data_IF_519358558193
#
_entry.id   IF_519358558193
#
_cell.length_a   1.000
_cell.length_b   1.000
_cell.length_c   1.000
_cell.angle_alpha   90.00
_cell.angle_beta   90.00
_cell.angle_gamma   90.00
#
_symmetry.space_group_name_H-M   'P 1'
#
loop_
_entity.id
_entity.type
_entity.pdbx_description
1 polymer ?
#
# COMPACT_ATOMS: atom_id res chain seq x y z
N UNK A 1 2.31 13.09 -27.21
CA UNK A 1 3.72 12.06 -27.05
C UNK A 1 3.35 11.69 -25.22
N UNK A 2 2.48 10.32 -25.47
CA UNK A 2 2.46 9.72 -24.43
C UNK A 2 3.24 9.22 -23.57
N UNK A 3 3.81 9.80 -22.09
CA UNK A 3 4.13 9.41 -21.03
C UNK A 3 3.89 7.67 -20.79
N UNK A 4 4.83 6.77 -20.97
CA UNK A 4 4.66 5.63 -20.23
C UNK A 4 4.58 5.54 -18.59
N UNK A 5 3.39 5.45 -18.06
CA UNK A 5 3.57 5.85 -16.42
C UNK A 5 3.25 4.27 -15.81
N UNK A 6 3.67 3.74 -14.89
CA UNK A 6 3.58 2.96 -14.05
C UNK A 6 1.98 2.18 -14.15
N UNK A 7 1.49 2.95 -13.59
CA UNK A 7 -0.38 2.94 -13.59
C UNK A 7 -1.04 2.70 -14.54
N UNK A 8 -0.36 3.47 -16.01
CA UNK A 8 -1.25 3.09 -17.17
C UNK A 8 -0.77 1.85 -17.87
N UNK A 9 0.56 1.59 -17.81
CA UNK A 9 1.32 0.25 -18.10
C UNK A 9 0.68 -0.90 -17.27
N UNK A 10 0.25 -0.78 -16.12
CA UNK A 10 -0.84 -1.72 -15.30
C UNK A 10 -2.16 -1.87 -15.98
N UNK A 11 -2.62 -0.74 -16.41
CA UNK A 11 -4.00 -0.63 -16.96
C UNK A 11 -4.31 -1.61 -18.61
N UNK A 12 -2.86 -1.35 -19.33
CA UNK A 12 -2.60 -2.26 -20.52
C UNK A 12 -2.89 -3.48 -20.47
N UNK A 13 -1.59 -3.52 -19.39
CA UNK A 13 -1.53 -5.29 -19.08
C UNK A 13 -2.69 -6.15 -18.64
N UNK A 14 -3.72 -5.35 -17.53
CA UNK A 14 -5.03 -5.80 -17.45
C UNK A 14 -5.85 -5.61 -18.82
N UNK A 15 -5.92 -5.17 -18.87
CA UNK A 15 -6.88 -4.77 -20.45
C UNK A 15 -6.29 -5.84 -21.92
N UNK A 16 -4.91 -6.57 -21.76
CA UNK A 16 -4.58 -7.50 -22.44
C UNK A 16 -5.24 -8.55 -22.21
N UNK A 17 -4.97 -8.80 -20.70
CA UNK A 17 -5.34 -9.77 -20.79
C UNK A 17 -6.41 -10.41 -19.95
N UNK A 18 -8.13 -9.20 -20.00
CA UNK A 18 -9.00 -9.49 -20.56
C UNK A 18 -8.99 -9.89 -21.70
N UNK A 19 -9.34 -9.11 -22.49
CA UNK A 19 -9.29 -9.24 -23.62
C UNK A 19 -8.90 -10.49 -24.65
N UNK A 20 -7.56 -10.72 -24.34
CA UNK A 20 -6.89 -11.40 -25.35
C UNK A 20 -6.84 -12.94 -24.77
N UNK A 21 -7.11 -13.02 -22.91
CA UNK A 21 -7.36 -14.39 -22.56
C UNK A 21 -8.87 -14.89 -21.99
N UNK A 22 -9.24 -13.54 -21.47
CA UNK A 22 -10.27 -14.25 -20.69
C UNK A 22 -11.42 -14.08 -21.71
N UNK A 23 -11.65 -13.19 -22.55
CA UNK A 23 -12.81 -13.02 -23.50
C UNK A 23 -12.08 -13.81 -24.66
N UNK A 24 -11.08 -14.46 -24.78
CA UNK A 24 -10.32 -14.85 -26.01
C UNK A 24 -10.38 -14.34 -27.18
N UNK A 25 -9.43 -13.32 -27.32
CA UNK A 25 -9.63 -12.12 -28.35
C UNK A 25 -11.20 -11.33 -28.73
N UNK A 26 -12.02 -11.87 -28.11
CA UNK A 26 -13.18 -11.37 -28.62
C UNK A 26 -13.47 -9.81 -27.77
N UNK A 27 -12.29 -8.63 -27.86
CA UNK A 27 -12.67 -7.35 -27.52
C UNK A 27 -13.92 -6.54 -27.18
N UNK A 28 -14.92 -6.71 -28.36
CA UNK A 28 -16.51 -6.27 -28.37
C UNK A 28 -17.15 -7.14 -27.12
N UNK A 29 -17.27 -8.15 -26.60
CA UNK A 29 -17.51 -8.85 -25.92
C UNK A 29 -17.52 -7.96 -24.40
N UNK A 30 -16.44 -8.07 -24.71
CA UNK A 30 -15.21 -7.61 -23.02
C UNK A 30 -16.25 -5.99 -22.98
N UNK A 31 -15.87 -5.28 -23.86
CA UNK A 31 -16.09 -3.69 -23.79
C UNK A 31 -17.95 -3.57 -23.64
N UNK A 32 -18.80 -4.26 -24.31
CA UNK A 32 -19.72 -4.22 -24.02
C UNK A 32 -20.68 -5.03 -22.77
N UNK A 33 -19.79 -5.97 -22.25
CA UNK A 33 -20.02 -6.55 -20.75
C UNK A 33 -19.79 -5.95 -19.70
N UNK A 34 -18.81 -4.84 -20.14
CA UNK A 34 -18.14 -3.95 -18.51
C UNK A 34 -18.70 -1.93 -19.01
N UNK A 35 -19.67 -2.28 -19.90
CA UNK A 35 -20.39 -1.24 -20.15
C UNK A 35 -21.31 -0.50 -19.55
N UNK A 36 -20.89 0.47 -18.49
CA UNK A 36 -22.27 0.75 -17.59
C UNK A 36 -23.54 1.35 -18.37
N UNK A 37 -24.62 0.71 -18.26
CA UNK A 37 -25.33 1.58 -19.13
C UNK A 37 -26.34 2.63 -18.46
N UNK A 38 -25.98 3.09 -17.07
CA UNK A 38 -26.48 4.49 -16.24
C UNK A 38 -25.27 5.60 -16.18
N UNK A 39 -23.97 5.54 -16.90
CA UNK A 39 -22.99 6.33 -16.96
C UNK A 39 -23.15 7.46 -17.73
N UNK A 40 -23.32 8.31 -17.75
CA UNK A 40 -23.22 10.16 -18.41
C UNK A 40 -22.36 10.10 -19.77
N UNK A 41 -22.60 9.75 -21.49
CA UNK A 41 -21.93 9.72 -21.76
C UNK A 41 -21.13 11.02 -22.37
N UNK A 42 -20.16 10.79 -23.19
CA UNK A 42 -19.35 12.19 -23.74
C UNK A 42 -20.36 11.62 -25.52
N UNK A 43 -19.99 13.00 -26.31
CA UNK A 43 -20.84 13.14 -27.47
C UNK A 43 -19.70 11.97 -28.62
N UNK A 44 -18.83 11.77 -27.84
CA UNK A 44 -17.68 10.97 -29.11
C UNK A 44 -17.99 9.13 -28.14
N UNK A 45 -18.62 9.06 -27.40
CA UNK A 45 -18.82 7.83 -26.49
C UNK A 45 -19.68 6.66 -27.42
N UNK A 46 -19.22 5.52 -28.49
CA UNK A 46 -20.30 4.30 -28.84
C UNK A 46 -20.26 3.50 -27.73
N UNK A 47 -22.01 3.33 -27.36
CA UNK A 47 -22.43 2.30 -26.14
C UNK A 47 -21.70 0.97 -26.76
N UNK A 48 -21.21 0.17 -25.57
CA UNK A 48 -20.22 -0.73 -25.51
C UNK A 48 -19.56 -1.13 -25.97
N UNK A 49 -18.50 0.45 -26.82
CA UNK A 49 -16.78 0.23 -27.55
C UNK A 49 -16.33 1.33 -26.76
N UNK A 50 -16.51 2.41 -25.51
CA UNK A 50 -15.96 2.50 -24.69
C UNK A 50 -15.84 2.53 -23.61
N UNK A 51 -14.44 2.28 -22.19
CA UNK A 51 -13.96 1.96 -21.39
C UNK A 51 -13.45 3.19 -20.21
N UNK A 52 -14.01 3.50 -19.35
CA UNK A 52 -12.71 3.86 -18.44
C UNK A 52 -12.46 3.41 -17.63
N UNK A 53 -11.07 3.27 -17.71
CA UNK A 53 -10.73 2.28 -16.01
C UNK A 53 -9.80 3.22 -15.62
N UNK A 54 -9.95 3.33 -13.89
CA UNK A 54 -9.45 4.08 -12.96
C UNK A 54 -8.34 3.34 -12.25
N UNK A 55 -7.13 3.36 -12.22
CA UNK A 55 -6.16 2.63 -11.96
C UNK A 55 -5.46 3.58 -10.24
N UNK A 56 -5.16 3.02 -9.38
CA UNK A 56 -4.83 3.78 -8.36
C UNK A 56 -3.83 2.55 -8.24
N UNK A 57 -2.28 2.91 -7.76
CA UNK A 57 -1.04 2.24 -7.87
C UNK A 57 -0.60 2.62 -6.09
N UNK A 58 -0.68 2.12 -5.36
CA UNK A 58 0.18 2.30 -4.23
C UNK A 58 1.68 1.59 -3.86
N UNK A 59 2.72 2.68 -4.40
CA UNK A 59 3.86 2.41 -4.05
C UNK A 59 4.86 2.29 -2.42
N UNK A 60 5.74 2.19 -1.90
CA UNK A 60 6.23 2.62 -0.85
C UNK A 60 6.49 3.96 -0.41
N UNK A 61 6.67 4.52 -1.31
CA UNK A 61 6.46 6.38 -1.08
C UNK A 61 5.88 7.42 -1.85
N UNK A 62 5.43 6.64 -3.09
CA UNK A 62 4.01 7.45 -3.90
C UNK A 62 2.62 6.60 -4.37
N UNK A 63 1.40 7.55 -4.75
CA UNK A 63 0.44 6.73 -5.31
C UNK A 63 -0.26 7.42 -6.12
N UNK A 64 -0.33 6.46 -7.02
CA UNK A 64 -0.31 7.17 -8.31
C UNK A 64 -1.83 6.57 -8.93
N UNK A 65 -2.21 7.78 -9.23
CA UNK A 65 -3.97 7.61 -9.86
C UNK A 65 -3.86 7.51 -11.49
N UNK A 66 -4.42 6.95 -12.28
CA UNK A 66 -4.60 7.12 -13.19
C UNK A 66 -6.41 6.88 -14.11
N UNK A 67 -6.92 8.03 -14.60
CA UNK A 67 -7.93 7.58 -15.41
C UNK A 67 -7.95 7.67 -16.72
N UNK A 68 -8.39 6.34 -17.95
CA UNK A 68 -7.98 6.57 -18.81
C UNK A 68 -9.16 6.04 -19.78
N UNK A 69 -9.54 6.86 -20.62
CA UNK A 69 -10.79 6.08 -21.60
C UNK A 69 -10.24 5.25 -22.65
N UNK A 70 -10.34 4.27 -22.75
CA UNK A 70 -10.22 3.10 -24.10
C UNK A 70 -11.73 3.16 -24.74
N UNK A 71 -11.10 3.65 -26.16
CA UNK A 71 -11.90 2.86 -27.08
C UNK A 71 -11.46 1.94 -28.35
N UNK A 72 -12.81 0.79 -28.55
CA UNK A 72 -12.51 0.31 -29.53
C UNK A 72 -12.69 0.65 -30.61
N UNK A 73 -11.76 0.76 -31.45
CA UNK A 73 -12.19 1.31 -32.80
C UNK A 73 -12.37 -0.01 -33.74
N UNK A 74 -13.06 0.38 -34.88
CA UNK A 74 -13.47 -0.62 -35.58
C UNK A 74 -12.29 -0.74 -36.48
N UNK A 75 -11.17 -2.01 -36.29
CA UNK A 75 -10.06 -2.20 -36.54
C UNK A 75 -10.38 -2.99 -38.69
N UNK A 76 -9.17 -2.77 -39.40
CA UNK A 76 -9.66 -3.67 -41.01
C UNK A 76 -8.53 -5.02 -40.37
N UNK A 77 -9.98 -5.90 -41.04
CA UNK A 77 -9.95 -7.55 -40.79
C UNK A 77 -9.93 -8.06 -39.27
N UNK A 78 -8.96 -8.93 -38.85
CA UNK A 78 -9.11 -9.29 -37.74
C UNK A 78 -8.73 -8.62 -36.49
N UNK A 79 -7.76 -7.53 -36.64
CA UNK A 79 -6.93 -6.56 -36.06
C UNK A 79 -7.94 -5.54 -35.36
N UNK A 80 -8.19 -5.80 -34.09
CA UNK A 80 -8.77 -5.30 -32.98
C UNK A 80 -7.70 -4.00 -33.00
N UNK A 81 -8.51 -2.40 -32.68
CA UNK A 81 -7.20 -1.63 -32.30
C UNK A 81 -8.04 -0.86 -30.67
N UNK A 82 -7.48 -0.94 -30.09
CA UNK A 82 -7.87 0.12 -28.70
C UNK A 82 -7.19 1.38 -28.16
N UNK A 83 -7.87 1.90 -28.37
CA UNK A 83 -7.21 3.69 -28.49
C UNK A 83 -7.33 4.24 -27.15
N UNK A 84 -6.19 4.19 -26.67
CA UNK A 84 -6.22 5.08 -24.91
C UNK A 84 -6.07 6.83 -25.08
N UNK A 85 -6.93 7.37 -24.00
CA UNK A 85 -6.92 8.88 -24.35
C UNK A 85 -6.73 8.90 -22.38
N UNK A 86 -6.09 9.47 -22.07
CA UNK A 86 -5.51 9.72 -20.65
C UNK A 86 -6.44 10.91 -20.33
N UNK A 87 -7.38 10.75 -19.65
CA UNK A 87 -8.80 12.23 -19.19
C UNK A 87 -7.92 12.55 -17.77
N UNK A 88 -7.17 11.38 -16.81
CA UNK A 88 -6.67 12.52 -15.42
C UNK A 88 -5.75 11.60 -14.79
N UNK A 89 -4.62 12.25 -14.57
CA UNK A 89 -3.48 11.72 -13.72
C UNK A 89 -2.74 12.26 -12.65
N UNK A 90 -2.48 12.03 -11.34
CA UNK A 90 -2.34 12.50 -10.28
C UNK A 90 -1.18 11.71 -9.32
N UNK A 91 -0.31 11.96 -8.71
CA UNK A 91 0.88 11.30 -7.99
C UNK A 91 0.59 11.71 -6.77
N UNK A 92 0.27 11.25 -5.48
CA UNK A 92 0.70 11.93 -4.05
C UNK A 92 1.85 11.12 -3.09
N UNK A 93 2.30 12.12 -2.39
CA UNK A 93 3.57 11.52 -1.38
C UNK A 93 3.09 10.80 0.15
N UNK A 94 1.75 9.95 -0.91
CA UNK A 94 1.14 9.31 0.59
C UNK A 94 1.12 7.79 0.15
N UNK A 95 1.56 7.16 0.65
CA UNK A 95 1.59 6.02 0.59
C UNK A 95 2.52 4.52 1.29
N UNK A 96 2.28 3.48 0.89
CA UNK A 96 2.77 2.22 2.06
C UNK A 96 3.75 2.55 3.29
N UNK A 97 4.80 3.34 3.24
CA UNK A 97 5.41 3.49 3.75
C UNK A 97 4.86 4.80 5.09
N UNK A 98 3.93 5.40 4.82
CA UNK A 98 3.00 6.24 5.78
C UNK A 98 2.35 5.54 6.61
N UNK A 99 1.61 4.42 5.66
CA UNK A 99 0.71 3.59 6.57
C UNK A 99 1.65 2.77 7.88
N UNK A 100 2.78 2.63 7.59
CA UNK A 100 3.61 1.81 8.00
C UNK A 100 3.96 2.82 9.64
N UNK A 101 3.98 3.88 9.07
CA UNK A 101 4.71 5.03 10.37
C UNK A 101 3.74 5.64 10.95
N UNK A 102 2.35 5.00 10.72
CA UNK A 102 1.07 5.33 11.12
C UNK A 102 1.03 4.55 11.94
N UNK A 103 0.86 3.32 12.06
CA UNK A 103 1.04 2.00 12.53
C UNK A 103 2.06 1.65 13.42
N UNK A 104 3.04 2.26 13.59
CA UNK A 104 4.52 2.45 14.58
C UNK A 104 3.98 3.83 15.54
N UNK A 105 3.75 4.97 14.98
CA UNK A 105 3.33 5.66 15.68
C UNK A 105 1.84 6.03 16.68
N UNK A 106 0.82 5.53 16.42
CA UNK A 106 -0.20 5.53 16.95
C UNK A 106 -0.72 4.12 17.28
N UNK A 107 0.24 2.97 17.24
CA UNK A 107 -0.47 1.89 17.70
C UNK A 107 0.91 1.15 18.65
N UNK A 108 1.81 1.30 18.13
CA UNK A 108 2.98 0.18 18.40
C UNK A 108 3.92 1.21 19.50
N UNK A 109 3.72 2.38 19.59
CA UNK A 109 4.32 3.31 20.35
C UNK A 109 4.05 3.45 21.04
N UNK A 110 2.98 3.95 21.75
CA UNK A 110 1.89 4.42 22.77
C UNK A 110 1.38 2.61 23.41
N UNK A 111 1.26 1.21 22.72
CA UNK A 111 1.10 0.12 23.59
C UNK A 111 2.44 0.15 24.26
N UNK A 112 3.74 0.17 23.75
CA UNK A 112 4.99 -0.15 24.52
C UNK A 112 5.20 1.07 25.79
N UNK A 113 4.64 2.24 25.31
CA UNK A 113 4.65 3.66 26.65
C UNK A 113 3.87 3.21 27.59
N UNK A 114 2.97 2.41 27.17
CA UNK A 114 1.52 1.88 28.39
C UNK A 114 2.26 0.68 29.08
N UNK A 115 2.67 -0.27 28.13
CA UNK A 115 3.65 -1.53 28.83
C UNK A 115 4.58 -1.11 30.01
N UNK A 116 5.26 -0.29 29.28
CA UNK A 116 6.26 0.28 30.52
C UNK A 116 6.17 0.55 31.80
N UNK A 117 4.74 1.70 31.66
CA UNK A 117 4.42 2.54 32.68
C UNK A 117 3.79 1.13 33.67
N UNK A 118 2.97 0.46 33.30
CA UNK A 118 1.98 -1.04 33.82
C UNK A 118 3.46 -1.48 34.58
N UNK A 119 4.16 -1.55 33.88
CA UNK A 119 5.73 -2.52 34.47
C UNK A 119 6.53 -1.57 35.61
N UNK A 120 5.96 -0.45 36.16
CA UNK A 120 6.62 0.58 36.96
C UNK A 120 7.90 1.50 36.67
N UNK A 121 7.99 1.52 35.27
CA UNK A 121 8.44 2.59 34.78
C UNK A 121 8.14 3.97 35.47
N UNK A 122 7.98 4.89 35.68
CA UNK A 122 7.59 6.14 35.95
C UNK A 122 8.40 6.96 34.98
N UNK A 123 8.87 6.48 34.37
CA UNK A 123 9.74 7.62 33.09
C UNK A 123 9.77 6.99 32.07
N UNK A 124 8.81 6.37 31.40
CA UNK A 124 8.54 5.84 30.15
C UNK A 124 8.48 6.64 29.22
N UNK A 125 7.99 8.51 29.09
CA UNK A 125 7.89 9.00 27.92
C UNK A 125 9.64 9.91 28.14
N UNK A 126 10.01 10.08 28.93
CA UNK A 126 11.57 10.35 28.24
C UNK A 126 12.52 9.39 28.22
N UNK A 127 12.06 8.15 28.07
CA UNK A 127 12.63 7.18 27.55
C UNK A 127 12.26 6.43 26.18
N UNK A 128 11.19 6.91 26.12
CA UNK A 128 10.40 6.56 24.59
C UNK A 128 11.22 7.62 23.78
N UNK A 129 11.63 8.97 24.07
CA UNK A 129 11.51 10.02 23.58
C UNK A 129 13.01 10.39 23.40
N UNK A 130 13.88 9.78 24.15
CA UNK A 130 15.49 8.82 24.04
C UNK A 130 15.60 8.10 22.89
N UNK A 131 14.70 6.44 23.08
CA UNK A 131 14.81 5.69 21.88
C UNK A 131 14.40 6.22 20.43
N UNK A 132 13.71 6.87 20.78
CA UNK A 132 12.60 7.18 19.41
C UNK A 132 12.29 8.86 19.37
N UNK A 133 12.87 9.20 19.77
CA UNK A 133 12.76 10.71 19.31
C UNK A 133 14.14 11.44 18.71
N UNK A 134 14.14 12.79 18.20
CA UNK A 134 14.82 13.59 17.16
C UNK A 134 15.57 13.86 18.64
N UNK A 135 16.07 13.61 19.77
CA UNK A 135 17.05 14.15 20.05
C UNK A 135 18.71 14.53 19.88
N UNK A 136 19.14 15.57 19.13
CA UNK A 136 20.09 15.58 18.23
C UNK A 136 21.41 15.68 19.24
N UNK A 137 21.27 15.30 20.54
CA UNK A 137 22.39 15.30 21.89
C UNK A 137 23.18 14.03 21.73
N UNK A 138 22.22 12.89 20.70
CA UNK A 138 22.99 11.87 21.10
C UNK A 138 23.33 10.99 19.65
N UNK A 139 24.28 11.49 18.70
CA UNK A 139 24.43 11.61 17.74
C UNK A 139 25.46 9.94 17.81
N UNK A 140 25.94 9.74 18.54
CA UNK A 140 26.96 8.06 18.65
C UNK A 140 25.55 6.85 18.62
N UNK A 141 24.26 7.25 18.90
CA UNK A 141 23.35 6.18 19.06
C UNK A 141 22.14 6.03 17.62
N UNK A 142 22.62 7.21 16.78
CA UNK A 142 21.82 7.20 15.96
C UNK A 142 21.51 6.13 14.41
N UNK A 143 22.68 5.24 14.86
CA UNK A 143 22.87 4.19 13.70
C UNK A 143 21.88 3.09 14.54
N UNK A 144 22.02 3.11 15.65
CA UNK A 144 21.26 2.23 16.71
C UNK A 144 20.01 2.15 16.59
N UNK A 145 19.28 3.34 17.15
CA UNK A 145 18.13 3.74 16.71
C UNK A 145 17.46 3.53 15.52
N UNK A 146 18.15 4.09 14.72
CA UNK A 146 17.68 3.76 13.19
C UNK A 146 17.64 1.92 12.67
N UNK A 147 19.23 0.81 13.76
CA UNK A 147 18.20 -0.09 13.40
C UNK A 147 17.45 -1.10 14.03
N UNK A 148 17.02 0.08 15.45
CA UNK A 148 15.64 -0.80 16.09
C UNK A 148 14.68 -0.50 14.97
N UNK A 149 14.37 0.38 14.89
CA UNK A 149 13.47 0.55 13.57
C UNK A 149 13.49 -0.15 12.69
N UNK A 150 14.38 -0.66 11.99
CA UNK A 150 14.80 -1.18 11.17
C UNK A 150 14.11 -2.93 11.58
N UNK A 151 14.69 -3.52 12.79
CA UNK A 151 14.68 -4.96 12.88
C UNK A 151 13.69 -5.34 13.91
N UNK A 152 12.83 -4.32 14.74
CA UNK A 152 11.86 -4.00 15.21
C UNK A 152 10.67 -3.64 14.77
N UNK A 153 10.74 -2.36 14.68
CA UNK A 153 9.38 -1.66 14.21
C UNK A 153 8.68 -2.08 13.16
N UNK A 154 9.65 -1.90 12.15
CA UNK A 154 9.02 -2.55 10.50
C UNK A 154 8.55 -3.65 10.55
N UNK A 155 9.11 -4.56 10.66
CA UNK A 155 8.73 -5.91 10.75
C UNK A 155 7.22 -5.75 11.79
N UNK A 156 7.12 -5.55 12.88
CA UNK A 156 6.28 -5.62 13.53
C UNK A 156 5.12 -4.94 12.90
N UNK A 157 5.15 -3.76 12.43
CA UNK A 157 4.06 -2.79 11.85
C UNK A 157 4.09 -4.17 10.61
N UNK A 158 4.73 -4.13 9.89
CA UNK A 158 4.12 -5.31 8.60
C UNK A 158 3.01 -6.22 9.31
N UNK A 159 3.71 -7.18 9.93
CA UNK A 159 3.09 -8.00 11.27
C UNK A 159 1.53 -7.38 11.30
N UNK A 160 1.25 -6.68 12.08
CA UNK A 160 0.29 -6.12 12.24
C UNK A 160 -0.68 -5.42 10.85
N UNK A 161 -0.16 -5.02 10.07
CA UNK A 161 -0.79 -4.68 8.71
C UNK A 161 -1.12 -6.16 8.14
N UNK A 162 -0.61 -7.20 8.27
CA UNK A 162 -0.95 -8.83 7.28
C UNK A 162 -2.01 -9.52 8.63
N UNK A 163 -2.09 -9.23 9.44
CA UNK A 163 -2.94 -9.70 10.16
C UNK A 163 -4.08 -9.13 10.28
N UNK A 164 -4.50 -7.65 9.82
CA UNK A 164 -5.50 -6.92 9.95
C UNK A 164 -6.24 -7.47 8.59
N UNK A 165 -5.19 -7.62 7.03
CA UNK A 165 -5.81 -7.86 5.74
C UNK A 165 -6.53 -9.15 6.25
N UNK A 166 -6.09 -9.60 7.33
CA UNK A 166 -6.90 -11.59 6.87
C UNK A 166 -8.09 -11.45 7.66
N UNK A 167 -8.14 -10.25 8.60
CA UNK A 167 -9.23 -10.23 9.91
C UNK A 167 -10.37 -9.90 8.38
N UNK A 168 -11.56 -10.59 9.40
CA UNK A 168 -12.88 -10.55 9.01
C UNK A 168 -13.90 -9.99 9.90
N UNK A 169 -14.31 -8.69 9.32
CA UNK A 169 -14.76 -7.51 10.19
C UNK A 169 -16.11 -8.30 10.51
N UNK A 170 -16.58 -9.31 9.96
CA UNK A 170 -18.14 -10.18 10.42
C UNK A 170 -17.55 -11.38 11.92
N UNK A 171 -16.53 -11.56 11.83
CA UNK A 171 -15.55 -12.27 12.85
C UNK A 171 -16.00 -11.52 14.22
N UNK A 172 -16.60 -11.14 15.32
CA UNK A 172 -16.65 -10.57 16.78
C UNK A 172 -15.72 -11.10 17.84
N UNK A 173 -15.30 -12.17 17.40
CA UNK A 173 -14.23 -12.55 18.29
C UNK A 173 -12.48 -12.63 18.09
N UNK A 174 -12.31 -11.94 16.63
CA UNK A 174 -11.12 -11.46 16.22
C UNK A 174 -10.13 -10.75 17.05
N UNK A 175 -9.68 -11.41 18.57
CA UNK A 175 -8.58 -10.30 19.35
C UNK A 175 -7.12 -11.28 18.73
N UNK A 176 -6.78 -10.18 18.07
CA UNK A 176 -5.29 -10.56 17.64
C UNK A 176 -4.13 -10.64 18.99
N UNK A 177 -4.39 -11.72 19.75
CA UNK A 177 -3.13 -12.45 20.41
C UNK A 177 -2.08 -12.90 19.89
N UNK A 178 -1.03 -12.30 19.90
CA UNK A 178 0.30 -12.78 19.24
C UNK A 178 1.55 -12.61 19.96
N UNK A 179 2.40 -13.26 20.24
CA UNK A 179 3.86 -13.48 20.71
C UNK A 179 4.58 -12.66 19.44
N UNK A 180 5.23 -11.30 20.62
CA UNK A 180 6.63 -10.94 19.70
C UNK A 180 7.11 -11.32 19.00
N UNK A 181 7.68 -13.19 19.13
CA UNK A 181 8.27 -13.94 18.29
C UNK A 181 7.87 -14.60 17.39
N UNK A 182 6.39 -14.57 17.74
CA UNK A 182 5.70 -15.24 16.28
C UNK A 182 5.58 -13.79 15.26
N UNK A 183 5.26 -12.68 15.90
CA UNK A 183 5.28 -11.39 15.11
C UNK A 183 6.47 -11.07 14.07
N UNK A 184 7.55 -11.00 14.44
CA UNK A 184 8.54 -10.90 14.14
C UNK A 184 10.04 -12.11 14.22
N UNK A 185 10.00 -12.87 13.39
CA UNK A 185 10.32 -14.41 13.29
C UNK A 185 11.73 -14.17 12.46
N UNK A 186 12.28 -12.93 12.37
CA UNK A 186 13.55 -12.82 12.28
C UNK A 186 14.21 -12.05 13.87
N UNK A 187 15.16 -12.53 14.17
CA UNK A 187 15.72 -12.42 15.63
C UNK A 187 16.78 -11.37 15.14
N UNK A 188 16.69 -10.04 16.24
CA UNK A 188 17.28 -8.74 15.78
C UNK A 188 18.38 -8.80 15.94
N UNK A 189 19.39 -8.04 15.98
CA UNK A 189 21.12 -8.60 16.25
C UNK A 189 21.09 -8.03 17.21
N UNK A 190 22.25 -9.18 17.63
CA UNK A 190 22.57 -8.97 19.59
C UNK A 190 22.91 -7.79 19.68
N UNK A 191 23.38 -6.95 18.97
CA UNK A 191 23.70 -5.42 19.24
C UNK A 191 22.36 -4.42 19.67
N UNK A 192 21.58 -4.48 18.95
CA UNK A 192 20.29 -4.07 18.74
C UNK A 192 19.38 -4.45 20.27
N UNK A 193 19.18 -5.78 20.35
CA UNK A 193 18.71 -6.12 21.62
C UNK A 193 20.17 -5.75 23.15
N UNK A 194 21.12 -6.13 23.21
CA UNK A 194 21.63 -4.97 23.92
C UNK A 194 21.55 -3.59 23.96
N UNK A 195 21.25 -2.74 22.86
CA UNK A 195 21.15 -1.59 23.21
C UNK A 195 19.39 -1.26 24.06
N UNK A 196 18.66 -2.04 23.87
CA UNK A 196 17.28 -1.56 23.71
C UNK A 196 17.06 -2.58 25.77
N UNK A 197 17.54 -3.48 25.57
CA UNK A 197 17.82 -4.18 27.10
C UNK A 197 18.67 -3.06 27.99
N UNK A 198 19.50 -2.32 27.51
CA UNK A 198 20.54 -1.36 28.37
C UNK A 198 19.78 0.02 29.02
N UNK A 199 18.56 0.41 28.06
CA UNK A 199 17.94 1.45 28.22
C UNK A 199 16.68 1.17 28.49
N UNK A 200 15.76 0.05 28.96
CA UNK A 200 14.90 -0.25 29.94
C UNK A 200 15.72 -1.05 31.15
#
# INVERSE_FOLDING_TARGET
QMEWDEATCGQMVWLFNETQVNFAGRAEDFFSSMARPDRPREADEVPGKSLRIASIDIGGGTTDLAITKYRLDDGQGNNVKITPRLLFREGFKVAGDDILLDVIQLWILPALQQSLQKAGLTLAEPLMNKLFGHDSRMDGQATLRQQVTLQLFIPLAQAVLERYEKWDPLDSHSEINALFGELVPQKPASSVLAFVNGEI
#
